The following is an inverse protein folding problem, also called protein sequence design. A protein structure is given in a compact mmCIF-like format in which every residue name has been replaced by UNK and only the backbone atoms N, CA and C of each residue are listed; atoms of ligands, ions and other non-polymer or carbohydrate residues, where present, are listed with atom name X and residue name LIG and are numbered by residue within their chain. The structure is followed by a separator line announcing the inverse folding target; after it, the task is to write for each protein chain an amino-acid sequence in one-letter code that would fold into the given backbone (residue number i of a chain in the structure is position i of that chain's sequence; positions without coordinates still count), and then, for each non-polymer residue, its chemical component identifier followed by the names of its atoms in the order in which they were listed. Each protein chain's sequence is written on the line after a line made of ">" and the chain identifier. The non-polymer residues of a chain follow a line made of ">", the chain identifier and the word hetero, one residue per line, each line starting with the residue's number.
data_IF_163344818690
#
_entry.id   IF_163344818690
#
_cell.length_a   1.000
_cell.length_b   1.000
_cell.length_c   1.000
_cell.angle_alpha   90.00
_cell.angle_beta   90.00
_cell.angle_gamma   90.00
#
_symmetry.space_group_name_H-M   'P 1'
#
loop_
_entity.id
_entity.type
_entity.pdbx_description
1 polymer ?
#
# COMPACT_ATOMS: atom_id res chain seq x y z
N UNK A 1 -19.99 17.74 -14.54
CA UNK A 1 -20.18 17.22 -16.20
C UNK A 1 -19.62 15.46 -16.36
N UNK A 2 -19.61 14.94 -17.70
CA UNK A 2 -19.53 13.88 -18.29
C UNK A 2 -18.84 13.29 -17.22
N UNK A 3 -17.56 13.80 -17.18
CA UNK A 3 -16.16 13.65 -17.11
C UNK A 3 -15.77 12.83 -15.47
N UNK A 4 -16.89 13.67 -14.67
CA UNK A 4 -16.87 13.87 -13.23
C UNK A 4 -18.04 12.27 -12.93
N UNK A 5 -18.51 12.15 -13.51
CA UNK A 5 -19.54 11.32 -13.55
C UNK A 5 -18.65 9.65 -14.09
N UNK A 6 -17.98 9.68 -15.25
CA UNK A 6 -16.82 9.05 -15.87
C UNK A 6 -15.83 8.37 -14.59
N UNK A 7 -15.13 9.48 -13.90
CA UNK A 7 -14.66 9.11 -12.69
C UNK A 7 -15.26 8.68 -11.39
N UNK A 8 -16.47 8.50 -11.47
CA UNK A 8 -16.89 8.21 -10.20
C UNK A 8 -17.06 6.57 -10.14
N UNK A 9 -17.79 6.64 -12.03
CA UNK A 9 -18.42 5.11 -12.18
C UNK A 9 -16.81 4.19 -12.30
N UNK A 10 -15.78 4.70 -13.13
CA UNK A 10 -14.73 3.88 -13.28
C UNK A 10 -13.11 4.50 -13.22
N UNK A 11 -12.29 3.69 -13.57
CA UNK A 11 -11.17 4.19 -12.76
C UNK A 11 -10.56 5.78 -13.32
N UNK A 12 -9.65 6.45 -12.90
CA UNK A 12 -9.46 8.12 -13.17
C UNK A 12 -8.75 7.71 -14.73
N UNK A 13 -9.16 9.42 -15.22
CA UNK A 13 -8.03 9.16 -16.77
C UNK A 13 -6.65 9.05 -16.69
N UNK A 14 -6.53 9.71 -15.43
CA UNK A 14 -5.23 10.10 -15.37
C UNK A 14 -4.35 9.66 -13.50
N UNK A 15 -3.70 8.65 -13.24
CA UNK A 15 -3.59 8.39 -12.20
C UNK A 15 -1.73 8.63 -12.12
N UNK A 16 -2.00 9.32 -10.93
CA UNK A 16 -0.59 9.93 -10.56
C UNK A 16 0.26 9.19 -9.17
N UNK A 17 -0.18 8.13 -8.50
CA UNK A 17 -0.08 6.98 -7.85
C UNK A 17 0.97 6.37 -7.88
N UNK A 18 1.95 5.91 -6.98
CA UNK A 18 2.74 4.74 -6.89
C UNK A 18 2.47 3.95 -7.72
N UNK A 19 1.52 3.35 -8.06
CA UNK A 19 0.73 2.02 -8.18
C UNK A 19 0.11 2.22 -10.04
N UNK A 20 0.19 3.39 -10.68
CA UNK A 20 -0.22 3.98 -12.17
C UNK A 20 0.29 3.33 -13.43
N UNK A 21 -0.13 2.69 -14.16
CA UNK A 21 -0.22 2.10 -15.12
C UNK A 21 1.62 2.35 -16.02
N UNK A 22 2.77 1.62 -16.00
CA UNK A 22 3.72 1.76 -16.50
C UNK A 22 4.75 1.96 -15.63
N UNK A 23 3.97 1.92 -13.80
CA UNK A 23 5.10 2.32 -12.44
C UNK A 23 5.46 0.91 -12.11
N UNK A 24 6.55 0.87 -11.89
CA UNK A 24 7.36 -0.52 -11.61
C UNK A 24 6.92 -0.35 -9.82
N UNK A 25 6.58 -1.17 -8.66
CA UNK A 25 6.39 -1.21 -7.83
C UNK A 25 7.23 -1.77 -7.06
N UNK A 26 8.33 -2.86 -7.63
CA UNK A 26 9.70 -2.96 -7.25
C UNK A 26 10.74 -1.43 -6.94
N UNK A 27 10.54 -0.46 -8.04
CA UNK A 27 11.41 0.50 -7.96
C UNK A 27 11.08 1.47 -6.88
N UNK A 28 9.47 1.38 -7.08
CA UNK A 28 8.92 2.28 -6.07
C UNK A 28 9.16 1.91 -4.51
N UNK A 29 9.15 1.01 -3.67
CA UNK A 29 9.89 -0.16 -2.88
C UNK A 29 11.29 0.49 -2.57
N UNK A 30 12.15 0.86 -3.49
CA UNK A 30 12.99 0.48 -2.91
C UNK A 30 13.65 1.70 -2.16
N UNK A 31 14.19 1.99 -0.79
CA UNK A 31 14.90 2.58 0.61
C UNK A 31 15.75 3.60 -0.14
N UNK A 32 16.10 4.61 0.47
CA UNK A 32 17.09 5.54 -0.03
C UNK A 32 18.39 4.92 0.82
N UNK A 33 18.94 3.82 1.36
CA UNK A 33 19.83 3.11 1.38
C UNK A 33 20.25 1.85 0.35
N UNK A 34 18.84 1.44 -0.38
CA UNK A 34 19.29 0.71 -1.69
C UNK A 34 19.52 1.45 -2.60
N UNK A 35 19.35 3.13 -3.01
CA UNK A 35 19.59 3.61 -3.84
C UNK A 35 20.83 4.67 -4.05
N UNK A 36 21.52 4.23 -2.51
CA UNK A 36 22.49 5.41 -1.80
C UNK A 36 22.12 6.67 -2.10
N UNK A 37 21.12 6.84 -1.61
CA UNK A 37 20.48 8.23 -1.55
C UNK A 37 20.41 8.45 0.54
N UNK A 38 20.14 9.58 0.60
CA UNK A 38 20.11 10.25 1.68
C UNK A 38 18.65 10.02 1.93
N UNK A 39 18.21 9.51 3.69
CA UNK A 39 16.77 9.55 4.06
C UNK A 39 16.77 10.73 4.46
N UNK A 40 15.29 11.13 4.44
CA UNK A 40 15.02 12.15 5.67
C UNK A 40 15.44 11.70 7.13
N UNK A 41 16.02 13.05 7.77
CA UNK A 41 16.34 12.85 9.20
C UNK A 41 15.40 13.58 10.00
N UNK A 42 14.62 12.61 11.34
CA UNK A 42 13.90 12.78 11.73
C UNK A 42 14.22 13.19 13.61
N UNK A 43 13.92 14.35 14.45
CA UNK A 43 14.24 14.48 15.55
C UNK A 43 12.62 14.22 16.54
N UNK A 44 12.72 14.02 17.51
CA UNK A 44 11.84 14.03 18.86
C UNK A 44 11.81 15.91 19.42
N UNK A 45 10.86 15.73 19.70
CA UNK A 45 10.69 17.13 20.24
C UNK A 45 10.40 16.58 21.85
N UNK A 46 11.73 17.26 22.87
CA UNK A 46 11.68 16.93 24.19
C UNK A 46 11.42 18.04 25.00
N UNK A 47 10.46 18.20 26.16
CA UNK A 47 10.06 19.29 26.49
C UNK A 47 10.57 19.00 27.70
N UNK A 48 11.27 20.86 28.13
CA UNK A 48 12.33 20.96 29.48
C UNK A 48 11.28 22.06 30.37
N UNK A 49 11.07 21.88 31.41
CA UNK A 49 10.77 23.24 32.18
C UNK A 49 11.76 24.11 32.88
N UNK A 50 11.55 25.14 32.84
CA UNK A 50 12.72 26.25 33.61
C UNK A 50 12.47 26.03 35.23
N UNK A 51 13.12 25.91 36.14
CA UNK A 51 12.78 25.37 37.87
C UNK A 51 12.85 26.43 38.46
N UNK A 52 12.95 27.51 37.77
CA UNK A 52 13.08 29.00 38.25
C UNK A 52 11.75 29.80 37.83
N UNK A 53 11.39 29.49 36.86
CA UNK A 53 10.44 30.56 35.72
C UNK A 53 8.99 29.54 35.39
N UNK A 54 9.10 28.31 35.57
CA UNK A 54 7.92 27.66 35.10
C UNK A 54 7.55 27.18 33.74
N UNK A 55 8.67 27.60 32.84
CA UNK A 55 8.32 28.16 31.75
C UNK A 55 8.59 26.77 30.82
N UNK A 56 8.26 26.41 29.86
CA UNK A 56 8.53 25.32 29.04
C UNK A 56 9.25 25.37 27.97
N UNK A 57 10.24 25.01 27.62
CA UNK A 57 11.08 24.86 26.45
C UNK A 57 11.33 23.60 25.93
N UNK A 58 11.45 23.47 24.40
CA UNK A 58 11.79 22.11 23.36
C UNK A 58 13.35 22.28 22.67
N UNK A 59 13.76 20.86 22.90
CA UNK A 59 15.00 20.83 22.90
C UNK A 59 14.87 19.57 21.65
N UNK A 60 15.18 19.23 20.29
CA UNK A 60 15.67 18.11 20.09
C UNK A 60 16.26 17.51 20.06
N UNK A 61 15.52 15.78 19.86
CA UNK A 61 16.82 14.76 20.39
C UNK A 61 18.02 15.04 20.19
N UNK A 62 18.41 15.13 18.48
CA UNK A 62 19.31 15.57 18.12
C UNK A 62 20.43 16.31 18.61
N UNK A 63 19.82 17.31 19.61
CA UNK A 63 20.28 18.47 20.17
C UNK A 63 20.67 17.78 21.64
N UNK A 64 19.75 17.28 22.01
CA UNK A 64 20.14 16.13 23.83
C UNK A 64 21.27 16.41 24.49
N UNK A 65 22.15 15.64 23.52
CA UNK A 65 23.27 15.07 24.26
C UNK A 65 24.14 16.69 24.15
N UNK A 66 24.27 17.84 23.81
CA UNK A 66 24.58 19.02 23.76
C UNK A 66 24.01 19.81 24.59
N UNK A 67 22.70 20.08 25.33
CA UNK A 67 22.28 20.77 26.46
C UNK A 67 22.76 19.50 27.34
N UNK A 68 22.13 18.42 27.78
CA UNK A 68 22.77 17.67 28.71
C UNK A 68 24.32 17.92 29.07
N UNK A 69 25.18 18.03 28.58
CA UNK A 69 26.29 18.12 28.64
C UNK A 69 26.74 19.53 28.92
N UNK A 70 25.64 20.43 29.32
CA UNK A 70 26.02 21.70 29.74
C UNK A 70 25.36 21.94 31.49
N UNK A 71 26.21 22.01 32.26
CA UNK A 71 25.79 22.26 33.68
C UNK A 71 24.81 23.06 33.80
N UNK A 72 25.08 24.04 33.15
CA UNK A 72 24.35 25.51 33.33
C UNK A 72 22.71 25.74 33.01
N UNK A 73 22.60 24.64 32.00
CA UNK A 73 21.52 23.53 31.71
C UNK A 73 20.73 23.03 32.38
N UNK A 74 21.59 22.14 32.79
CA UNK A 74 20.94 21.16 33.69
C UNK A 74 20.75 21.84 35.19
N UNK A 75 21.44 22.82 35.99
CA UNK A 75 21.11 23.76 36.92
C UNK A 75 20.02 24.37 36.85
N UNK A 76 19.23 24.86 35.52
CA UNK A 76 18.25 25.74 35.21
C UNK A 76 17.46 24.93 34.71
N UNK A 77 16.82 23.89 34.46
CA UNK A 77 15.80 22.98 33.50
C UNK A 77 16.31 21.48 34.22
N UNK A 78 14.67 21.34 34.02
CA UNK A 78 14.32 19.55 34.25
C UNK A 78 13.75 19.28 32.98
N UNK A 79 13.62 17.60 32.80
CA UNK A 79 13.08 17.27 31.73
C UNK A 79 11.74 16.88 32.33
N UNK A 80 10.92 17.20 31.21
CA UNK A 80 9.21 16.82 31.82
C UNK A 80 8.45 15.70 31.12
N UNK A 81 8.98 15.47 29.41
CA UNK A 81 8.37 14.66 28.36
C UNK A 81 9.65 14.91 27.21
N UNK A 82 9.82 12.69 27.01
CA UNK A 82 10.64 12.32 26.05
C UNK A 82 9.73 12.11 24.65
N UNK A 83 8.51 12.16 24.85
CA UNK A 83 7.54 11.46 23.68
C UNK A 83 6.77 13.07 23.35
N UNK A 84 7.56 14.26 22.59
CA UNK A 84 6.77 15.39 22.05
C UNK A 84 6.86 15.09 20.59
N UNK A 85 6.04 15.43 19.39
CA UNK A 85 6.22 15.66 18.22
C UNK A 85 7.43 15.08 17.98
N UNK A 86 7.21 14.47 16.52
CA UNK A 86 8.37 14.05 15.62
C UNK A 86 8.58 15.18 14.66
N UNK A 87 9.57 15.84 14.55
CA UNK A 87 9.74 16.74 13.73
C UNK A 87 10.68 16.41 12.38
N UNK A 88 10.42 16.43 11.27
CA UNK A 88 11.38 16.78 9.79
C UNK A 88 12.50 17.73 9.74
N UNK A 89 14.27 17.15 10.39
CA UNK A 89 15.08 17.93 10.38
C UNK A 89 16.17 18.27 9.19
N UNK A 90 15.58 16.77 8.55
CA UNK A 90 16.57 17.19 6.90
C UNK A 90 15.67 16.57 5.97
N UNK A 91 15.52 16.84 4.82
CA UNK A 91 14.87 16.15 3.69
C UNK A 91 16.02 15.19 3.18
N UNK A 92 15.03 13.73 2.52
CA UNK A 92 15.62 12.79 2.11
C UNK A 92 14.77 12.31 1.16
N UNK A 93 15.28 11.09 0.48
CA UNK A 93 14.44 10.24 -0.35
C UNK A 93 13.37 9.27 0.68
N UNK A 94 12.04 9.28 0.10
CA UNK A 94 11.41 8.50 0.86
C UNK A 94 10.91 7.17 -0.11
N UNK A 95 10.82 5.84 0.09
CA UNK A 95 10.44 5.35 -0.71
C UNK A 95 8.55 5.68 -1.27
N UNK A 96 7.98 5.53 -2.61
CA UNK A 96 6.44 6.19 -2.86
C UNK A 96 5.69 5.04 -1.95
N UNK A 97 6.53 3.36 -2.21
CA UNK A 97 5.35 2.59 -1.28
C UNK A 97 6.64 1.91 -0.46
N UNK A 98 5.55 2.14 0.98
CA UNK A 98 6.35 1.62 2.63
C UNK A 98 5.74 0.46 2.54
N UNK A 99 4.49 0.49 2.53
CA UNK A 99 3.86 -0.67 3.41
C UNK A 99 3.03 -2.03 2.42
N UNK A 100 3.81 -2.03 1.29
CA UNK A 100 2.72 -3.42 0.73
C UNK A 100 3.53 -4.68 1.54
N UNK A 101 2.35 -5.59 1.32
CA UNK A 101 2.70 -6.64 2.04
C UNK A 101 1.68 -7.31 2.13
N UNK A 102 1.82 -8.78 1.20
CA UNK A 102 1.01 -9.49 0.71
C UNK A 102 0.84 -11.10 1.24
N UNK A 103 0.18 -10.77 2.46
CA UNK A 103 0.70 -12.41 3.41
C UNK A 103 -0.62 -13.48 2.87
N UNK A 104 -0.40 -14.77 2.87
CA UNK A 104 -0.92 -15.75 2.90
C UNK A 104 -1.85 -15.97 3.96
N UNK A 105 -2.64 -17.24 3.75
CA UNK A 105 -3.29 -17.87 5.32
C UNK A 105 -2.54 -18.53 6.54
N UNK A 106 -0.98 -18.61 6.14
CA UNK A 106 -0.05 -19.40 7.11
C UNK A 106 0.64 -17.81 7.36
N UNK A 107 0.48 -16.70 7.40
CA UNK A 107 1.07 -15.37 7.54
C UNK A 107 2.45 -15.15 6.63
N UNK A 108 3.16 -16.14 5.72
CA UNK A 108 4.04 -16.03 4.97
C UNK A 108 3.64 -14.91 3.62
N UNK A 109 4.72 -13.84 3.64
CA UNK A 109 5.25 -12.58 2.95
C UNK A 109 5.51 -13.14 1.98
N UNK A 110 4.31 -13.36 0.76
CA UNK A 110 4.68 -13.41 -0.75
C UNK A 110 4.92 -12.07 -1.76
N UNK A 111 5.40 -11.09 -1.09
CA UNK A 111 5.30 -9.76 -1.75
C UNK A 111 6.26 -9.92 -2.72
N UNK A 112 7.56 -9.78 -2.88
CA UNK A 112 9.05 -10.34 -2.96
C UNK A 112 8.43 -11.39 -4.09
N UNK A 113 8.40 -12.55 -3.85
CA UNK A 113 7.28 -13.63 -5.33
C UNK A 113 6.91 -13.01 -5.57
N UNK A 114 5.57 -12.49 -5.71
CA UNK A 114 4.63 -12.16 -6.43
C UNK A 114 5.32 -10.83 -7.55
N UNK A 115 6.21 -10.20 -7.38
CA UNK A 115 6.55 -9.28 -7.65
C UNK A 115 7.73 -9.58 -8.65
N UNK A 116 8.78 -10.60 -8.25
CA UNK A 116 9.81 -10.77 -9.23
C UNK A 116 9.25 -11.73 -10.05
N UNK A 117 8.01 -12.27 -10.21
CA UNK A 117 7.51 -13.37 -11.14
C UNK A 117 7.66 -13.14 -12.71
N UNK A 118 8.41 -13.56 -13.30
CA UNK A 118 8.95 -13.34 -14.59
C UNK A 118 7.63 -13.54 -15.77
N UNK A 119 6.54 -13.63 -15.56
CA UNK A 119 5.03 -14.03 -16.42
C UNK A 119 4.02 -12.65 -15.94
N UNK A 120 3.19 -12.36 -16.54
CA UNK A 120 1.81 -11.98 -15.83
C UNK A 120 1.23 -12.55 -15.00
N UNK A 121 0.60 -11.35 -13.92
CA UNK A 121 0.11 -11.77 -12.77
C UNK A 121 -1.06 -10.65 -12.34
N UNK A 122 -1.98 -11.62 -12.36
CA UNK A 122 -3.91 -10.44 -12.16
C UNK A 122 -3.81 -10.66 -10.90
N UNK A 123 -3.98 -9.68 -9.96
CA UNK A 123 -4.26 -9.30 -8.88
C UNK A 123 -5.81 -8.52 -9.24
N UNK A 124 -7.17 -9.67 -8.64
CA UNK A 124 -8.34 -9.09 -7.81
C UNK A 124 -7.83 -7.99 -6.63
N UNK A 125 -8.41 -7.05 -6.58
CA UNK A 125 -7.84 -5.75 -5.20
C UNK A 125 -9.39 -5.84 -5.01
N UNK A 126 -9.66 -5.87 -3.44
CA UNK A 126 -11.07 -5.21 -2.55
C UNK A 126 -10.03 -4.77 -1.54
N UNK A 127 -10.36 -3.20 -1.29
CA UNK A 127 -9.80 -2.77 -0.72
C UNK A 127 -10.91 -2.69 0.78
N UNK A 128 -11.91 -3.33 0.58
CA UNK A 128 -13.13 -3.77 1.69
C UNK A 128 -13.70 -5.05 0.72
N UNK A 129 -13.69 -6.14 1.34
CA UNK A 129 -14.48 -7.32 0.84
C UNK A 129 -15.45 -7.56 1.64
N UNK A 130 -16.09 -7.01 2.57
CA UNK A 130 -17.06 -6.92 3.54
C UNK A 130 -18.62 -6.03 2.81
N UNK A 131 -17.74 -4.76 2.46
CA UNK A 131 -18.71 -3.76 1.41
C UNK A 131 -18.92 -4.25 -0.06
N UNK A 132 -18.07 -5.59 -0.39
CA UNK A 132 -17.99 -5.91 -1.98
C UNK A 132 -19.47 -7.05 -1.33
N UNK A 133 -19.06 -7.43 -0.60
CA UNK A 133 -20.17 -9.02 -0.14
C UNK A 133 -21.27 -8.57 0.16
N UNK A 134 -21.91 -7.42 0.45
CA UNK A 134 -22.80 -6.50 0.87
C UNK A 134 -23.70 -6.22 -0.47
N UNK A 135 -23.06 -5.61 -1.32
CA UNK A 135 -23.25 -5.12 -2.23
C UNK A 135 -23.54 -6.40 -3.62
N UNK A 136 -23.60 -7.59 -3.16
CA UNK A 136 -23.70 -8.81 -3.89
C UNK A 136 -22.57 -8.94 -4.51
N UNK A 137 -21.18 -8.82 -4.27
CA UNK A 137 -20.19 -9.05 -5.40
C UNK A 137 -20.00 -8.95 -6.55
N UNK A 138 -20.03 -7.57 -7.07
CA UNK A 138 -20.04 -7.20 -8.04
C UNK A 138 -18.80 -6.98 -8.98
N UNK A 139 -19.55 -7.77 -10.17
CA UNK A 139 -17.91 -7.83 -11.39
C UNK A 139 -17.64 -9.55 -11.11
N UNK A 140 -18.37 -10.02 -10.02
CA UNK A 140 -17.67 -11.39 -9.78
C UNK A 140 -17.50 -12.71 -10.73
N UNK A 141 -18.87 -12.82 -11.37
CA UNK A 141 -18.58 -13.76 -12.84
C UNK A 141 -17.88 -13.22 -13.60
N UNK A 142 -17.53 -12.39 -13.80
CA UNK A 142 -16.08 -11.88 -14.88
C UNK A 142 -15.01 -11.99 -14.51
N UNK A 143 -14.57 -11.84 -12.97
CA UNK A 143 -13.36 -11.62 -12.46
C UNK A 143 -13.37 -13.74 -12.43
N UNK A 144 -14.10 -14.21 -12.13
CA UNK A 144 -13.83 -16.19 -12.47
C UNK A 144 -13.67 -15.94 -13.72
N UNK A 145 -14.60 -15.77 -15.00
CA UNK A 145 -14.38 -16.39 -15.95
C UNK A 145 -12.78 -15.67 -16.66
N UNK A 146 -12.36 -14.64 -15.99
CA UNK A 146 -11.29 -14.15 -16.66
C UNK A 146 -10.11 -15.07 -15.79
N UNK A 147 -10.42 -15.08 -14.49
CA UNK A 147 -9.06 -16.22 -13.96
C UNK A 147 -9.31 -17.58 -14.49
N UNK A 148 -10.42 -18.18 -14.36
CA UNK A 148 -9.80 -19.60 -15.05
C UNK A 148 -9.54 -19.43 -16.77
N UNK A 149 -9.32 -18.66 -17.27
CA UNK A 149 -8.79 -18.51 -18.59
C UNK A 149 -7.29 -18.25 -18.49
N UNK A 150 -7.22 -17.07 -17.85
CA UNK A 150 -5.72 -16.93 -17.52
C UNK A 150 -5.03 -17.85 -16.80
N UNK A 151 -5.57 -18.71 -16.25
CA UNK A 151 -4.60 -20.34 -15.18
C UNK A 151 -4.93 -21.00 -16.16
N UNK A 152 -5.84 -21.23 -17.25
CA UNK A 152 -5.56 -21.98 -18.28
C UNK A 152 -4.51 -21.70 -19.22
N UNK A 153 -4.09 -20.62 -19.49
CA UNK A 153 -2.93 -20.34 -20.29
C UNK A 153 -1.65 -20.02 -19.39
N UNK A 154 -1.55 -20.06 -17.91
CA UNK A 154 -0.34 -20.10 -17.64
C UNK A 154 0.25 -18.95 -16.67
N UNK A 155 -0.85 -17.89 -16.74
CA UNK A 155 -1.04 -16.55 -16.17
C UNK A 155 -1.49 -16.83 -14.48
N UNK A 156 -0.99 -16.05 -13.24
CA UNK A 156 -1.10 -16.06 -12.02
C UNK A 156 -2.00 -15.27 -12.09
N UNK A 157 -3.18 -15.74 -11.07
CA UNK A 157 -4.29 -14.78 -10.69
C UNK A 157 -4.64 -15.01 -9.03
N UNK A 158 -4.40 -14.07 -8.12
CA UNK A 158 -4.58 -13.31 -6.62
C UNK A 158 -5.72 -12.91 -6.49
N UNK A 159 -6.23 -13.09 -5.32
CA UNK A 159 -6.79 -11.84 -4.63
C UNK A 159 -6.53 -11.32 -3.93
N UNK A 160 -6.15 -9.73 -3.72
CA UNK A 160 -5.77 -9.38 -2.22
C UNK A 160 -7.02 -8.21 -1.63
N UNK A 161 -6.66 -8.37 -0.15
CA UNK A 161 -8.33 -8.28 0.50
C UNK A 161 -7.16 -7.46 1.59
N UNK A 162 -8.56 -6.89 2.52
CA UNK A 162 -8.20 -6.56 3.94
C UNK A 162 -8.70 -7.44 4.76
N UNK A 163 -9.01 -8.43 4.70
CA UNK A 163 -9.99 -9.53 5.23
C UNK A 163 -8.72 -10.73 5.76
N UNK A 164 -9.43 -11.29 7.10
CA UNK A 164 -8.41 -12.36 7.68
C UNK A 164 -9.04 -13.69 6.46
N UNK A 165 -8.20 -14.80 7.09
CA UNK A 165 -8.46 -16.13 5.91
C UNK A 165 -9.97 -16.93 6.21
N UNK A 166 -10.82 -16.56 7.47
CA UNK A 166 -11.24 -17.27 7.65
C UNK A 166 -13.30 -16.35 6.76
N UNK A 167 -12.62 -14.88 6.59
CA UNK A 167 -13.60 -14.32 5.90
C UNK A 167 -13.32 -14.48 4.35
N UNK A 168 -12.18 -14.50 4.12
CA UNK A 168 -11.82 -14.89 2.41
C UNK A 168 -12.31 -16.29 2.25
N UNK A 169 -11.93 -17.20 3.00
CA UNK A 169 -12.51 -18.76 2.66
C UNK A 169 -14.09 -18.50 2.25
N UNK A 170 -14.82 -17.87 3.52
CA UNK A 170 -15.91 -18.14 3.23
C UNK A 170 -16.64 -17.40 2.08
N UNK A 171 -16.00 -16.08 1.64
CA UNK A 171 -16.33 -14.84 0.60
C UNK A 171 -15.98 -15.87 -0.76
N UNK A 172 -14.89 -16.51 -0.96
CA UNK A 172 -14.45 -17.73 -2.25
C UNK A 172 -15.64 -18.80 -2.42
N UNK A 173 -15.95 -19.37 -1.16
CA UNK A 173 -16.99 -20.85 -1.37
C UNK A 173 -18.29 -20.19 -1.63
N UNK A 174 -18.93 -19.08 -1.07
CA UNK A 174 -20.12 -18.18 -1.48
C UNK A 174 -19.86 -17.99 -3.05
N UNK A 175 -19.35 -16.99 -3.72
CA UNK A 175 -18.94 -17.04 -4.52
C UNK A 175 -17.98 -17.88 -6.18
N UNK A 176 -18.18 -18.72 -5.81
CA UNK A 176 -17.47 -19.73 -6.45
C UNK A 176 -15.87 -19.25 -6.98
N UNK A 177 -15.06 -18.74 -6.31
CA UNK A 177 -14.07 -17.99 -6.82
C UNK A 177 -12.62 -19.31 -7.12
N UNK A 178 -12.21 -19.14 -8.15
CA UNK A 178 -11.22 -20.18 -8.34
C UNK A 178 -9.25 -19.43 -8.22
N UNK A 179 -9.11 -18.58 -7.56
CA UNK A 179 -8.10 -17.97 -6.65
C UNK A 179 -8.02 -17.94 -5.42
N UNK A 180 -6.68 -17.96 -5.39
CA UNK A 180 -6.68 -18.09 -3.50
C UNK A 180 -6.68 -16.58 -3.38
N UNK A 181 -6.94 -16.21 -2.20
CA UNK A 181 -7.06 -14.32 -1.54
C UNK A 181 -5.35 -14.27 -0.70
N UNK A 182 -4.90 -13.75 -0.52
CA UNK A 182 -3.70 -12.68 -0.12
C UNK A 182 -4.36 -11.26 0.95
N UNK A 183 -3.94 -11.46 2.07
CA UNK A 183 -4.09 -10.56 3.57
C UNK A 183 -3.79 -9.37 2.20
N UNK A 184 -3.44 -7.94 2.91
CA UNK A 184 -3.09 -7.08 2.44
C UNK A 184 -3.90 -5.87 3.43
N UNK A 185 -2.55 -4.37 3.55
CA UNK A 185 -3.50 -3.16 4.58
C UNK A 185 -4.00 -2.51 3.74
N UNK A 186 -5.61 -2.32 4.23
CA UNK A 186 -6.60 -1.66 3.74
C UNK A 186 -6.27 -0.31 2.85
N UNK A 187 -5.00 0.37 3.65
CA UNK A 187 -4.79 1.54 2.87
C UNK A 187 -4.01 2.21 1.85
N UNK A 188 -3.24 0.51 2.03
CA UNK A 188 -2.64 0.46 0.72
C UNK A 188 -3.30 -0.10 -0.66
N UNK A 189 -4.57 -0.67 -0.24
CA UNK A 189 -5.20 -1.30 -1.39
C UNK A 189 -6.20 0.03 -1.93
N UNK A 190 -6.49 1.12 -0.94
CA UNK A 190 -6.49 2.22 -1.36
C UNK A 190 -6.21 3.13 -2.86
N UNK A 191 -4.35 2.85 -2.15
CA UNK A 191 -3.72 3.95 -3.05
C UNK A 191 -3.52 2.67 -4.31
N UNK A 192 -3.91 1.32 -4.25
CA UNK A 192 -3.60 0.85 -5.58
C UNK A 192 -4.19 0.86 -6.37
N UNK A 193 -5.99 0.74 -6.31
CA UNK A 193 -6.66 1.35 -7.22
C UNK A 193 -7.68 2.33 -6.43
N UNK A 194 -8.51 2.57 -7.12
CA UNK A 194 -9.96 3.31 -6.48
C UNK A 194 -11.04 2.41 -6.80
N UNK A 195 -11.58 1.53 -7.64
CA UNK A 195 -12.60 0.92 -7.93
C UNK A 195 -12.37 -0.68 -7.06
N UNK A 196 -13.62 -0.74 -6.29
CA UNK A 196 -13.83 -1.78 -5.70
C UNK A 196 -15.44 -2.56 -5.62
N UNK A 197 -14.80 -4.21 -6.16
CA UNK A 197 -13.32 -4.39 -5.86
C UNK A 197 -12.61 -3.48 -7.46
N UNK A 198 -11.42 -4.18 -7.60
CA UNK A 198 -10.93 -3.42 -8.90
C UNK A 198 -10.23 -4.99 -9.53
N UNK A 199 -9.07 -4.31 -10.33
CA UNK A 199 -8.42 -5.73 -11.26
C UNK A 199 -6.99 -4.53 -11.57
N UNK A 200 -5.51 -5.23 -11.39
CA UNK A 200 -4.76 -4.98 -12.52
C UNK A 200 -3.90 -6.40 -12.72
N UNK A 201 -3.43 -6.11 -13.73
CA UNK A 201 -2.55 -6.57 -14.37
C UNK A 201 -0.97 -6.16 -14.15
N UNK A 202 -0.21 -7.18 -13.97
CA UNK A 202 1.18 -6.55 -13.06
C UNK A 202 1.71 -8.06 -14.51
N UNK A 203 3.24 -7.17 -14.76
CA UNK A 203 4.47 -8.45 -15.45
C UNK A 203 5.89 -7.96 -14.54
N UNK A 204 6.40 -8.70 -14.27
CA UNK A 204 7.21 -8.11 -13.51
C UNK A 204 7.52 -7.43 -12.28
N UNK A 205 6.56 -6.90 -11.67
CA UNK A 205 6.71 -5.82 -10.74
C UNK A 205 6.13 -4.35 -11.50
N UNK A 206 5.87 -4.74 -12.72
CA UNK A 206 5.32 -3.45 -13.35
C UNK A 206 4.08 -3.45 -13.68
N UNK A 207 3.26 -1.79 -13.35
CA UNK A 207 1.83 -2.14 -13.62
C UNK A 207 1.64 -2.07 -15.09
N UNK A 208 0.91 -3.18 -15.75
CA UNK A 208 0.81 -2.83 -17.61
C UNK A 208 -0.84 -2.49 -17.30
N UNK A 209 -2.23 -2.63 -17.11
CA UNK A 209 -3.17 -2.59 -17.10
C UNK A 209 -4.09 -2.55 -15.71
N UNK A 210 -4.88 -1.31 -15.74
CA UNK A 210 -6.33 -1.52 -14.29
C UNK A 210 -7.21 -1.01 -14.90
N UNK A 211 -8.18 -2.12 -14.37
CA UNK A 211 -9.80 -1.88 -14.70
C UNK A 211 -10.61 -1.80 -13.42
N UNK A 212 -11.88 -1.02 -13.50
CA UNK A 212 -13.13 -1.60 -12.70
C UNK A 212 -13.35 -3.01 -12.64
N UNK A 213 -14.01 -2.79 -11.51
CA UNK A 213 -15.53 -4.33 -11.91
C UNK A 213 -15.96 -4.62 -13.08
N UNK A 214 -16.62 -2.63 -13.58
CA UNK A 214 -17.63 -2.66 -14.65
C UNK A 214 -16.79 -2.99 -15.68
N UNK A 215 -15.74 -3.21 -16.31
CA UNK A 215 -15.02 -3.51 -17.87
C UNK A 215 -13.79 -3.90 -17.45
N UNK A 216 -14.10 -5.35 -16.65
CA UNK A 216 -13.05 -6.58 -16.64
C UNK A 216 -13.16 -6.89 -17.84
N UNK A 217 -12.04 -6.91 -18.39
CA UNK A 217 -11.64 -7.65 -19.49
C UNK A 217 -12.13 -8.87 -19.43
N UNK A 218 -12.25 -9.14 -21.25
CA UNK A 218 -12.20 -10.83 -21.28
C UNK A 218 -10.63 -11.66 -21.85
N UNK A 219 -10.65 -12.44 -21.54
CA UNK A 219 -9.25 -12.91 -21.78
C UNK A 219 -8.64 -12.57 -23.13
N UNK A 220 -9.23 -13.45 -24.02
CA UNK A 220 -8.74 -13.55 -25.29
C UNK A 220 -8.66 -11.33 -26.08
N UNK A 221 -8.94 -10.63 -25.16
CA UNK A 221 -9.18 -9.32 -26.06
C UNK A 221 -7.24 -8.50 -24.95
N UNK A 222 -6.59 -9.41 -24.28
CA UNK A 222 -5.57 -9.43 -24.23
C UNK A 222 -4.37 -9.52 -24.74
N UNK A 223 -4.36 -8.93 -25.69
CA UNK A 223 -3.74 -9.39 -26.71
C UNK A 223 -1.84 -9.55 -26.34
N UNK A 224 -1.59 -8.71 -25.92
CA UNK A 224 -0.19 -8.76 -25.45
C UNK A 224 0.30 -10.25 -24.09
N UNK A 225 -0.74 -10.88 -24.00
CA UNK A 225 -0.65 -11.79 -23.29
C UNK A 225 -0.58 -13.18 -23.40
N UNK A 226 -0.89 -12.90 -25.21
CA UNK A 226 -1.37 -14.50 -26.42
C UNK A 226 0.35 -14.50 -26.32
#
# INVERSE_FOLDING_TARGET
>A
GLVQIKTLTYLPLKDYRPYAEGESVIENRLSADELGLDAPVYATEYTFKNMQTGIDSIVLSSDYLKVYNDESFKSTYEIVSYDGAEVKISDGYEPRIMDLIMENDLGDDLTDEILSHKGYTFLYISKDIEVVADEGAPGQTEFNSLAVAAQKAGVKFYGLTNAGADFNAQFATANSIPYGFLTCDQIELKIVIRSNPGLVLMKEGVIVEKWSWRDVPVFSDIVYIQ
#
